data_IF_324246010827
#
_entry.id   IF_324246010827
#
_cell.length_a   1.000
_cell.length_b   1.000
_cell.length_c   1.000
_cell.angle_alpha   90.00
_cell.angle_beta   90.00
_cell.angle_gamma   90.00
#
_symmetry.space_group_name_H-M   'P 1'
#
loop_
_entity.id
_entity.type
_entity.pdbx_description
1 polymer ?
#
# COMPACT_ATOMS: atom_id res chain seq x y z
N UNK A 1 9.21 1.75 -24.89
CA UNK A 1 8.13 1.62 -24.37
C UNK A 1 8.27 1.18 -23.02
N UNK A 2 7.53 1.54 -21.92
CA UNK A 2 7.59 0.63 -20.49
C UNK A 2 6.50 -0.15 -21.13
N UNK A 3 7.01 -1.54 -20.99
CA UNK A 3 6.09 -2.83 -20.34
C UNK A 3 4.54 -1.95 -20.15
N UNK A 4 3.64 -2.51 -20.64
CA UNK A 4 2.22 -2.83 -20.03
C UNK A 4 1.98 -3.40 -18.53
N UNK A 5 2.99 -4.58 -18.52
CA UNK A 5 2.52 -5.15 -17.32
C UNK A 5 3.84 -4.58 -15.88
N UNK A 6 4.39 -3.59 -16.41
CA UNK A 6 5.32 -2.80 -15.13
C UNK A 6 4.52 -1.36 -14.95
N UNK A 7 3.97 -0.97 -15.74
CA UNK A 7 3.17 0.13 -15.60
C UNK A 7 1.48 -0.49 -14.37
N UNK A 8 1.23 -1.65 -14.73
CA UNK A 8 -0.14 -1.81 -14.15
C UNK A 8 0.78 -2.05 -12.44
N UNK A 9 1.74 -2.64 -12.25
CA UNK A 9 2.43 -3.04 -11.35
C UNK A 9 2.79 -2.08 -10.29
N UNK A 10 3.72 -0.89 -10.87
CA UNK A 10 4.41 0.05 -10.66
C UNK A 10 3.39 1.40 -10.57
N UNK A 11 2.34 1.04 -10.82
CA UNK A 11 1.31 2.48 -11.14
C UNK A 11 1.14 3.28 -9.58
N UNK A 12 1.09 2.75 -8.77
CA UNK A 12 1.32 3.60 -7.34
C UNK A 12 2.77 4.40 -7.26
N UNK A 13 3.96 3.84 -7.85
CA UNK A 13 4.87 4.26 -7.96
C UNK A 13 5.44 5.83 -8.66
N UNK A 14 4.10 5.85 -9.31
CA UNK A 14 3.89 7.20 -10.23
C UNK A 14 3.02 8.45 -9.67
N UNK A 15 1.71 7.27 -9.40
CA UNK A 15 0.66 8.09 -8.43
C UNK A 15 0.95 8.93 -7.83
N UNK A 16 1.67 8.41 -6.40
CA UNK A 16 1.76 8.85 -5.13
C UNK A 16 2.48 9.96 -5.26
N UNK A 17 3.67 10.32 -6.31
CA UNK A 17 4.40 11.93 -6.23
C UNK A 17 3.68 12.42 -6.91
N UNK A 18 2.94 12.07 -8.03
CA UNK A 18 1.93 13.07 -9.22
C UNK A 18 0.77 13.40 -7.94
N UNK A 19 0.33 12.66 -7.20
CA UNK A 19 -1.25 13.13 -6.41
C UNK A 19 -0.15 13.82 -5.12
N UNK A 20 0.93 13.77 -5.08
CA UNK A 20 1.77 14.47 -4.07
C UNK A 20 1.61 16.20 -4.56
N UNK A 21 2.23 16.58 -5.52
CA UNK A 21 2.86 17.55 -6.12
C UNK A 21 1.47 18.39 -6.76
N UNK A 22 0.42 17.62 -6.99
CA UNK A 22 -0.85 18.06 -7.21
C UNK A 22 -1.53 18.55 -6.13
N UNK A 23 -1.18 18.11 -4.94
CA UNK A 23 -2.04 18.32 -3.42
C UNK A 23 -1.00 19.51 -2.85
N UNK A 24 0.47 19.71 -3.19
CA UNK A 24 1.30 21.00 -2.84
C UNK A 24 0.40 22.31 -3.44
N UNK A 25 0.31 21.86 -4.85
CA UNK A 25 0.02 22.97 -5.89
C UNK A 25 -1.23 23.73 -5.93
N UNK A 26 -2.14 22.86 -5.08
CA UNK A 26 -3.40 23.45 -4.89
C UNK A 26 -3.23 23.89 -3.12
N UNK A 27 -2.77 23.29 -2.49
CA UNK A 27 -2.45 24.16 -1.20
C UNK A 27 -1.93 25.42 -0.75
N UNK A 28 -1.20 25.68 -1.90
CA UNK A 28 -0.02 27.05 -2.46
C UNK A 28 -0.81 27.97 -2.85
N UNK A 29 -1.83 27.69 -3.92
CA UNK A 29 -2.80 28.10 -4.84
C UNK A 29 -3.48 28.88 -3.78
N UNK A 30 -4.38 28.28 -2.79
CA UNK A 30 -5.42 28.82 -1.81
C UNK A 30 -4.77 29.43 -0.73
N UNK A 31 -3.62 29.45 -0.09
CA UNK A 31 -2.79 29.87 0.89
C UNK A 31 -2.36 31.49 -0.61
N UNK A 32 -1.90 31.99 -1.39
CA UNK A 32 -1.63 32.78 -2.11
C UNK A 32 -3.05 33.94 -2.27
N UNK A 33 -3.85 33.19 -2.80
CA UNK A 33 -5.97 33.24 -3.50
C UNK A 33 -5.94 34.54 -1.96
N UNK A 34 -5.84 33.70 -0.48
CA UNK A 34 -6.39 34.11 0.81
C UNK A 34 -5.51 35.03 0.71
N UNK A 35 -4.08 34.93 0.83
CA UNK A 35 -3.40 36.53 1.31
C UNK A 35 -3.50 38.11 0.21
N UNK A 36 -3.67 37.78 -1.00
CA UNK A 36 -4.02 38.37 -1.89
C UNK A 36 -5.26 39.05 -1.82
N UNK A 37 -6.52 38.16 -1.39
CA UNK A 37 -7.74 38.69 -1.51
C UNK A 37 -7.83 39.85 -0.31
N UNK A 38 -6.73 39.48 1.19
CA UNK A 38 -7.05 39.96 2.66
C UNK A 38 -6.38 41.22 2.11
N UNK A 39 -4.87 41.17 1.35
CA UNK A 39 -4.27 42.71 1.17
C UNK A 39 -4.88 43.43 0.21
N UNK A 40 -6.01 42.94 -0.85
CA UNK A 40 -6.81 43.21 -1.72
C UNK A 40 -8.20 44.52 -0.96
N UNK A 41 -8.36 43.61 0.20
CA UNK A 41 -9.66 43.81 0.91
C UNK A 41 -9.11 45.15 2.13
N UNK A 42 -7.64 44.81 2.48
CA UNK A 42 -7.12 45.98 3.34
C UNK A 42 -6.54 47.50 2.15
N UNK A 43 -6.23 47.62 1.06
CA UNK A 43 -6.17 48.33 0.45
C UNK A 43 -7.52 49.32 -0.24
N UNK A 44 -9.03 48.37 -0.70
CA UNK A 44 -9.97 48.83 -0.72
C UNK A 44 -10.66 49.56 0.79
N UNK A 45 -10.32 49.21 1.95
CA UNK A 45 -10.87 49.39 2.97
C UNK A 45 -9.84 51.41 2.95
N UNK A 46 -8.77 50.76 2.70
CA UNK A 46 -8.28 52.36 2.79
C UNK A 46 -8.41 53.31 2.04
N UNK A 47 -8.63 52.88 0.70
CA UNK A 47 -9.47 54.26 0.04
C UNK A 47 -10.82 54.08 0.54
N UNK A 48 -11.51 53.14 1.03
CA UNK A 48 -12.43 54.28 1.21
C UNK A 48 -12.50 55.49 2.67
N UNK A 49 -11.94 55.49 3.06
CA UNK A 49 -11.61 56.08 4.69
C UNK A 49 -11.45 57.84 4.10
N UNK A 50 -12.63 58.67 4.26
CA UNK A 50 -12.49 59.92 3.82
C UNK A 50 -11.72 61.10 4.59
N UNK A 51 -11.38 60.40 6.02
CA UNK A 51 -10.32 60.98 6.94
C UNK A 51 -8.77 60.58 7.07
N UNK A 52 -7.88 61.14 6.53
CA UNK A 52 -6.04 60.72 6.04
C UNK A 52 -5.61 61.24 7.21
N UNK A 53 -5.70 60.86 8.10
CA UNK A 53 -4.36 60.61 9.12
C UNK A 53 -3.03 59.88 8.77
N UNK A 54 -2.46 60.76 8.10
CA UNK A 54 -1.12 60.97 6.91
C UNK A 54 -0.02 59.38 7.76
N UNK A 55 0.05 59.72 8.62
CA UNK A 55 0.66 58.43 9.91
C UNK A 55 0.31 57.34 9.88
N UNK A 56 -0.81 56.90 10.64
CA UNK A 56 -1.64 55.77 10.13
C UNK A 56 -1.30 54.96 8.59
N UNK A 57 -1.89 56.08 7.80
CA UNK A 57 -1.76 55.27 6.08
C UNK A 57 -0.34 54.66 6.04
N UNK A 58 0.68 55.83 6.56
CA UNK A 58 2.00 55.18 6.06
C UNK A 58 2.19 53.91 6.83
N UNK A 59 2.10 53.70 8.08
CA UNK A 59 2.00 52.32 9.36
C UNK A 59 1.15 51.30 8.41
N UNK A 60 -0.48 51.30 8.11
CA UNK A 60 -0.95 50.50 7.08
C UNK A 60 -0.03 50.11 6.07
N UNK A 61 0.50 51.02 4.76
CA UNK A 61 0.72 50.78 3.81
C UNK A 61 1.93 49.57 4.56
N UNK A 62 2.87 50.40 5.52
CA UNK A 62 4.42 49.71 6.03
C UNK A 62 3.68 47.70 6.28
N UNK A 63 2.87 48.07 6.76
CA UNK A 63 2.45 46.34 7.39
C UNK A 63 2.04 45.67 6.18
N UNK A 64 1.77 45.99 4.68
CA UNK A 64 1.26 45.28 3.76
C UNK A 64 2.56 45.16 2.97
N UNK A 65 3.10 46.15 2.75
CA UNK A 65 4.34 45.89 2.30
C UNK A 65 5.40 44.39 2.95
N UNK A 66 5.13 44.46 4.08
CA UNK A 66 5.97 43.66 4.71
C UNK A 66 5.41 42.14 5.19
N UNK A 67 3.81 42.41 4.28
CA UNK A 67 3.27 40.94 4.89
C UNK A 67 3.60 40.09 3.31
N UNK A 68 3.72 41.34 2.08
CA UNK A 68 4.00 41.13 0.89
C UNK A 68 5.01 40.43 1.13
N UNK A 69 6.27 40.73 1.62
CA UNK A 69 7.64 40.25 1.74
C UNK A 69 8.13 39.04 2.34
N UNK A 70 6.76 38.81 3.37
CA UNK A 70 6.71 37.43 3.97
C UNK A 70 6.10 36.29 3.45
N UNK A 71 5.10 36.53 1.91
CA UNK A 71 4.42 35.88 0.99
C UNK A 71 5.15 35.86 0.20
N UNK A 72 5.98 36.32 -0.55
CA UNK A 72 7.27 36.47 -1.58
C UNK A 72 8.20 35.09 -0.76
N UNK A 73 8.78 35.29 0.10
CA UNK A 73 9.26 34.61 1.21
C UNK A 73 9.28 32.90 1.71
N UNK A 74 7.81 32.87 1.47
CA UNK A 74 7.28 31.74 1.26
C UNK A 74 7.05 31.09 0.27
N UNK A 75 6.66 31.95 -0.89
CA UNK A 75 6.58 31.49 -2.50
C UNK A 75 7.79 30.64 -2.51
N UNK A 76 8.89 31.45 -2.00
CA UNK A 76 10.56 30.89 -2.95
C UNK A 76 10.15 29.34 -2.18
N UNK A 77 10.19 29.37 -0.62
CA UNK A 77 10.41 28.19 -0.11
C UNK A 77 9.68 26.96 -0.40
N UNK A 78 8.25 27.22 -0.89
CA UNK A 78 7.39 26.08 -1.21
C UNK A 78 7.70 25.90 -2.91
N UNK A 79 8.55 26.93 -3.64
CA UNK A 79 8.57 26.03 -4.99
C UNK A 79 10.36 25.29 -4.72
N UNK A 80 10.74 25.62 -3.39
CA UNK A 80 12.06 24.85 -3.75
C UNK A 80 11.85 23.12 -2.83
N UNK A 81 10.54 23.50 -2.25
CA UNK A 81 9.95 21.50 -2.09
C UNK A 81 8.96 21.27 -3.40
N UNK A 82 8.72 22.11 -4.15
CA UNK A 82 8.00 21.44 -5.27
C UNK A 82 8.91 21.33 -6.07
N UNK A 83 10.00 21.60 -6.28
CA UNK A 83 11.85 21.29 -7.35
C UNK A 83 11.65 19.96 -7.21
N UNK A 84 11.45 19.73 -5.34
CA UNK A 84 12.50 18.32 -4.58
C UNK A 84 11.16 17.22 -5.29
N UNK A 85 9.84 17.71 -5.00
CA UNK A 85 9.23 16.64 -5.60
C UNK A 85 9.02 16.45 -7.56
N UNK A 86 9.28 17.30 -8.05
CA UNK A 86 9.63 17.13 -9.52
C UNK A 86 10.72 16.47 -9.41
N UNK A 87 11.73 16.35 -9.09
CA UNK A 87 13.00 16.03 -9.49
C UNK A 87 13.08 14.14 -8.86
N UNK A 88 12.15 14.25 -7.75
CA UNK A 88 11.54 12.55 -7.53
C UNK A 88 11.00 11.89 -8.64
N UNK A 89 10.31 13.00 -9.34
CA UNK A 89 9.34 12.41 -10.25
C UNK A 89 10.19 11.71 -11.67
N UNK A 90 10.99 12.47 -11.98
CA UNK A 90 12.05 12.60 -13.42
C UNK A 90 12.46 11.35 -12.96
N UNK A 91 13.12 11.01 -11.47
CA UNK A 91 14.09 10.15 -11.29
C UNK A 91 13.37 9.02 -11.40
N UNK A 92 12.26 9.05 -10.95
CA UNK A 92 11.14 7.46 -11.12
C UNK A 92 10.55 6.95 -12.10
N UNK A 93 10.69 8.06 -13.03
CA UNK A 93 10.41 7.81 -14.71
C UNK A 93 11.68 7.34 -15.50
N UNK A 94 12.76 7.75 -15.04
CA UNK A 94 13.81 7.48 -15.33
C UNK A 94 14.32 6.12 -14.78
N UNK A 95 14.51 5.83 -14.01
CA UNK A 95 14.55 4.57 -13.29
C UNK A 95 13.78 3.41 -14.13
N UNK A 96 12.41 3.80 -14.30
CA UNK A 96 11.10 2.91 -14.56
C UNK A 96 11.68 2.64 -16.50
N UNK A 97 12.15 3.85 -17.12
CA UNK A 97 12.79 3.43 -18.65
C UNK A 97 14.35 3.00 -18.60
N UNK A 98 14.64 2.61 -17.58
CA UNK A 98 16.45 2.11 -17.92
C UNK A 98 16.35 1.11 -17.87
N UNK A 99 14.96 0.30 -17.86
CA UNK A 99 15.08 -1.38 -18.57
C UNK A 99 15.18 -1.81 -19.92
N UNK A 100 16.57 -1.50 -20.35
CA UNK A 100 16.90 -1.88 -21.44
C UNK A 100 16.80 -3.85 -21.75
N UNK A 101 15.75 -4.43 -22.86
CA UNK A 101 15.40 -5.88 -22.96
C UNK A 101 16.30 -6.40 -23.19
N UNK A 102 17.65 -6.25 -23.69
CA UNK A 102 19.17 -7.31 -24.27
C UNK A 102 20.02 -6.86 -22.80
N UNK A 103 20.25 -5.92 -21.97
CA UNK A 103 21.05 -6.01 -21.16
C UNK A 103 20.99 -6.22 -19.93
N UNK A 104 21.94 -7.38 -19.62
CA UNK A 104 21.67 -7.78 -18.35
C UNK A 104 22.34 -6.96 -17.14
N UNK A 105 22.99 -6.34 -17.29
CA UNK A 105 23.54 -4.93 -16.24
C UNK A 105 22.28 -4.27 -15.71
N UNK A 106 21.78 -3.56 -16.73
CA UNK A 106 20.74 -2.83 -16.78
C UNK A 106 19.65 -3.22 -15.90
N UNK A 107 19.04 -4.82 -16.03
CA UNK A 107 18.13 -5.74 -15.34
C UNK A 107 18.42 -5.52 -14.10
N UNK A 108 19.56 -5.81 -13.99
CA UNK A 108 20.12 -6.54 -12.17
C UNK A 108 19.96 -5.17 -11.57
N UNK A 109 20.73 -3.75 -11.95
CA UNK A 109 20.90 -2.94 -11.40
C UNK A 109 18.69 -1.91 -10.70
N UNK A 110 18.47 -2.68 -11.84
CA UNK A 110 16.52 -2.24 -11.71
C UNK A 110 16.23 -3.05 -10.89
N UNK A 111 16.22 -4.30 -10.62
CA UNK A 111 15.83 -5.09 -9.88
C UNK A 111 16.15 -5.33 -8.55
N UNK A 112 17.60 -4.79 -8.61
CA UNK A 112 18.20 -4.72 -6.89
C UNK A 112 17.32 -3.00 -6.53
N UNK A 113 17.40 -1.83 -6.97
CA UNK A 113 16.91 -0.98 -6.85
C UNK A 113 15.28 -1.14 -6.25
N UNK A 114 14.68 -1.76 -7.40
CA UNK A 114 13.05 -2.43 -6.98
C UNK A 114 12.96 -3.69 -5.80
N UNK A 115 13.76 -4.00 -5.50
CA UNK A 115 13.76 -4.95 -4.20
C UNK A 115 14.08 -3.93 -3.13
N UNK A 116 14.47 -3.34 -3.19
CA UNK A 116 15.16 -2.52 -1.76
C UNK A 116 14.01 -1.50 -1.69
N UNK A 117 13.60 -1.02 -2.70
CA UNK A 117 12.30 -0.23 -2.41
C UNK A 117 11.27 -0.88 -1.83
N UNK A 118 11.35 -2.03 -2.49
CA UNK A 118 9.61 -3.02 -1.93
C UNK A 118 9.76 -3.37 -0.50
N UNK A 119 10.92 -3.83 0.01
CA UNK A 119 11.57 -4.26 1.45
C UNK A 119 10.95 -2.73 2.27
N UNK A 120 11.40 -1.47 1.90
CA UNK A 120 11.00 -0.52 2.63
C UNK A 120 9.85 -0.07 3.03
N UNK A 121 9.17 -0.22 1.78
CA UNK A 121 7.65 -0.31 1.56
C UNK A 121 7.08 -1.10 2.64
N UNK A 122 7.36 -2.35 2.74
CA UNK A 122 6.73 -3.92 3.26
C UNK A 122 7.31 -3.15 4.96
N UNK A 123 8.21 -2.91 5.50
CA UNK A 123 8.94 -2.22 6.74
C UNK A 123 7.49 -1.29 7.50
N UNK A 124 7.43 -0.10 6.66
CA UNK A 124 7.00 0.75 6.48
C UNK A 124 5.46 0.61 7.12
N UNK A 125 4.68 -0.57 6.20
CA UNK A 125 3.85 -1.02 6.50
C UNK A 125 3.57 -1.83 7.80
N UNK A 126 4.11 -2.56 8.32
CA UNK A 126 4.25 -2.96 9.38
C UNK A 126 4.80 -2.70 10.72
N UNK A 127 4.80 -1.27 10.57
CA UNK A 127 4.82 0.09 11.59
C UNK A 127 6.48 0.14 11.95
N UNK A 128 7.22 -0.11 10.89
CA UNK A 128 8.80 -0.18 11.42
C UNK A 128 9.12 0.81 10.62
N UNK A 129 8.86 1.64 10.52
CA UNK A 129 8.74 3.52 10.42
C UNK A 129 10.15 3.89 10.32
N UNK A 130 11.11 3.61 11.42
CA UNK A 130 12.18 3.91 11.72
C UNK A 130 13.42 3.60 11.19
N UNK A 131 13.30 1.95 11.45
CA UNK A 131 13.98 0.88 10.47
C UNK A 131 14.22 1.05 8.87
N UNK A 132 12.92 1.35 8.71
CA UNK A 132 12.34 1.80 7.33
C UNK A 132 13.41 3.18 6.98
N UNK A 133 13.08 4.44 7.01
CA UNK A 133 13.71 5.42 7.26
C UNK A 133 15.50 5.34 7.31
N UNK A 134 15.79 4.47 7.84
CA UNK A 134 17.26 3.89 8.55
C UNK A 134 17.82 3.73 7.16
N UNK A 135 16.81 2.45 6.48
CA UNK A 135 17.34 1.48 5.75
C UNK A 135 17.36 2.38 4.14
N UNK A 136 16.76 3.37 4.15
CA UNK A 136 16.15 4.23 2.76
C UNK A 136 17.35 5.09 2.62
N UNK A 137 17.85 5.54 4.03
CA UNK A 137 19.22 6.35 3.69
C UNK A 137 20.30 5.72 3.67
N UNK A 138 20.44 4.66 4.55
CA UNK A 138 22.17 3.63 4.06
C UNK A 138 21.67 3.21 2.70
N UNK A 139 20.79 2.63 1.78
CA UNK A 139 20.89 2.85 0.54
C UNK A 139 20.47 3.54 -0.67
N UNK A 140 21.19 5.14 -0.02
CA UNK A 140 20.47 6.42 -0.36
C UNK A 140 19.02 6.79 -1.85
N UNK A 141 18.22 6.07 -1.22
CA UNK A 141 16.96 5.81 -2.35
C UNK A 141 16.01 6.77 -1.78
N UNK A 142 16.36 7.79 -0.61
CA UNK A 142 14.80 8.57 -0.63
C UNK A 142 14.06 9.43 -1.38
N UNK A 143 15.05 9.50 -2.79
CA UNK A 143 13.74 9.87 -3.70
C UNK A 143 12.46 8.99 -3.84
N UNK A 144 13.21 7.39 -4.26
CA UNK A 144 12.13 6.53 -4.62
C UNK A 144 11.19 6.48 -3.48
N UNK A 145 11.49 6.71 -2.21
CA UNK A 145 10.93 5.61 -1.13
C UNK A 145 9.92 6.78 -0.54
N UNK A 146 10.36 8.43 0.06
CA UNK A 146 10.19 8.67 1.27
C UNK A 146 8.77 8.89 0.77
N UNK A 147 8.16 9.12 0.09
CA UNK A 147 6.58 9.79 -0.32
C UNK A 147 5.60 8.74 0.14
N UNK A 148 5.71 7.25 0.05
CA UNK A 148 5.27 6.16 -0.11
C UNK A 148 5.61 6.01 1.55
N UNK A 149 6.59 6.53 2.34
CA UNK A 149 6.90 6.21 3.99
C UNK A 149 5.84 7.34 4.44
N UNK A 150 6.34 8.55 4.17
CA UNK A 150 5.04 9.56 4.62
C UNK A 150 3.93 9.48 4.32
N UNK A 151 3.19 9.07 3.49
CA UNK A 151 1.63 8.76 2.85
C UNK A 151 1.16 7.52 3.81
N UNK A 152 2.13 6.22 3.96
CA UNK A 152 1.98 5.23 4.64
C UNK A 152 2.09 5.20 6.32
N UNK A 153 2.80 6.34 6.74
CA UNK A 153 2.51 6.57 8.21
C UNK A 153 1.76 7.33 8.34
N UNK A 154 0.93 8.30 7.27
CA UNK A 154 -0.28 9.06 7.80
C UNK A 154 -1.57 7.86 7.80
N UNK A 155 -1.73 6.98 6.97
CA UNK A 155 -2.95 6.11 6.87
C UNK A 155 -2.53 5.27 8.00
N UNK A 156 -1.59 4.79 8.46
CA UNK A 156 -1.57 3.81 9.95
C UNK A 156 -2.11 5.08 10.90
N UNK A 157 -1.12 6.37 11.23
CA UNK A 157 -1.96 7.53 12.01
C UNK A 157 -3.46 7.08 11.88
N UNK A 158 -4.21 7.55 10.78
CA UNK A 158 -5.60 7.44 10.36
C UNK A 158 -6.08 6.04 10.83
N UNK A 159 -5.89 5.56 10.77
CA UNK A 159 -6.12 3.37 11.35
C UNK A 159 -6.22 3.65 12.29
N UNK A 160 -5.26 3.83 13.35
CA UNK A 160 -4.96 4.19 14.89
C UNK A 160 -5.69 4.74 15.48
N UNK A 161 -6.27 5.97 15.06
CA UNK A 161 -7.06 6.94 15.65
C UNK A 161 -8.12 6.32 15.76
N UNK A 162 -9.12 5.57 13.88
CA UNK A 162 -10.54 5.15 13.65
C UNK A 162 -10.26 3.87 15.15
N UNK A 163 -9.11 2.90 15.37
CA UNK A 163 -9.16 2.11 16.32
C UNK A 163 -9.64 3.07 17.38
N UNK A 164 -8.87 3.42 18.11
CA UNK A 164 -9.12 4.49 19.02
C UNK A 164 -10.28 5.51 19.29
N UNK A 165 -11.19 5.10 18.42
CA UNK A 165 -12.63 5.54 17.82
C UNK A 165 -12.48 6.99 18.09
N UNK A 166 -11.46 7.58 17.30
CA UNK A 166 -11.59 8.68 16.71
C UNK A 166 -11.68 9.50 15.78
N UNK A 167 -12.56 10.62 15.14
CA UNK A 167 -12.97 10.95 13.86
C UNK A 167 -11.91 11.67 13.44
N UNK A 168 -11.18 12.07 13.99
CA UNK A 168 -10.54 13.99 14.03
C UNK A 168 -10.01 13.79 12.09
N UNK A 169 -9.04 12.90 12.64
CA UNK A 169 -8.03 12.77 12.05
C UNK A 169 -8.71 12.04 10.11
N UNK A 170 -9.24 11.63 10.35
CA UNK A 170 -9.98 11.20 8.86
C UNK A 170 -10.97 12.44 8.48
N UNK A 171 -11.49 13.07 9.27
CA UNK A 171 -12.13 14.12 9.00
C UNK A 171 -11.44 15.39 8.03
N UNK A 172 -9.84 15.93 8.81
CA UNK A 172 -9.71 16.50 8.05
C UNK A 172 -8.34 15.73 6.96
N UNK A 173 -8.23 14.61 6.81
CA UNK A 173 -8.18 14.01 5.33
C UNK A 173 -9.27 13.74 4.59
N UNK A 174 -10.36 13.79 4.63
CA UNK A 174 -11.66 13.71 3.88
C UNK A 174 -11.79 15.27 3.38
N UNK A 175 -11.18 16.47 4.37
CA UNK A 175 -11.14 17.36 3.87
C UNK A 175 -10.59 18.19 2.90
N UNK A 176 -9.15 17.41 2.99
CA UNK A 176 -7.76 17.82 1.78
C UNK A 176 -8.05 16.83 0.52
N UNK A 177 -9.07 15.76 0.97
CA UNK A 177 -8.95 15.02 -0.77
C UNK A 177 -10.73 15.44 -1.14
N UNK A 178 -11.48 16.08 -0.62
CA UNK A 178 -12.92 16.14 -0.65
C UNK A 178 -13.32 16.53 -2.06
N UNK A 179 -12.27 17.04 -2.98
CA UNK A 179 -12.49 16.91 -4.57
C UNK A 179 -12.37 15.62 -5.39
N UNK A 180 -11.78 14.70 -5.02
CA UNK A 180 -11.79 13.37 -5.01
C UNK A 180 -12.92 12.61 -4.44
N UNK A 181 -13.03 12.97 -3.46
CA UNK A 181 -14.46 11.97 -2.55
C UNK A 181 -15.49 12.35 -3.47
N UNK A 182 -15.84 13.22 -3.73
CA UNK A 182 -16.88 13.99 -4.68
C UNK A 182 -17.16 12.97 -5.82
N UNK A 183 -15.75 12.99 -6.88
CA UNK A 183 -15.48 12.45 -8.36
C UNK A 183 -16.17 10.93 -7.80
N UNK A 184 -15.45 10.47 -6.82
CA UNK A 184 -15.90 8.82 -6.55
C UNK A 184 -17.17 8.45 -5.97
N UNK A 185 -17.91 10.01 -5.90
CA UNK A 185 -19.41 9.79 -5.13
C UNK A 185 -19.09 8.95 -3.92
N UNK A 186 -18.32 9.07 -3.29
CA UNK A 186 -18.35 8.03 -1.93
C UNK A 186 -18.53 9.02 -0.69
N UNK A 187 -19.14 8.26 -0.14
CA UNK A 187 -19.90 8.56 1.35
C UNK A 187 -19.03 8.50 2.63
N UNK A 188 -17.91 8.58 3.17
CA UNK A 188 -17.44 7.86 3.74
C UNK A 188 -17.57 9.42 4.34
N UNK A 189 -17.18 10.46 4.40
CA UNK A 189 -17.00 11.98 5.38
C UNK A 189 -18.74 11.68 6.02
N UNK A 190 -19.97 11.06 5.13
CA UNK A 190 -20.92 11.50 6.12
C UNK A 190 -21.31 10.31 6.84
N UNK A 191 -20.31 8.91 6.52
CA UNK A 191 -20.49 7.94 7.59
C UNK A 191 -19.49 8.19 9.17
N UNK A 192 -18.35 9.17 8.66
CA UNK A 192 -17.53 9.61 10.02
C UNK A 192 -18.27 10.83 10.61
N UNK A 193 -19.56 11.61 10.30
CA UNK A 193 -20.10 12.14 10.91
C UNK A 193 -20.83 11.58 11.49
N UNK A 194 -21.98 10.37 11.14
CA UNK A 194 -23.00 9.89 11.70
C UNK A 194 -21.82 8.80 12.99
N UNK A 195 -20.77 8.58 12.35
CA UNK A 195 -20.28 8.09 13.93
C UNK A 195 -20.06 8.69 14.74
N UNK A 196 -19.59 10.06 14.49
CA UNK A 196 -18.49 10.88 15.83
C UNK A 196 -20.15 11.06 16.49
N UNK A 197 -21.30 11.52 15.75
CA UNK A 197 -22.71 11.78 16.09
C UNK A 197 -23.31 10.47 17.30
N UNK A 198 -22.85 9.58 17.01
CA UNK A 198 -23.37 7.80 17.55
C UNK A 198 -22.38 8.18 18.29
N UNK A 199 -21.43 8.45 18.64
CA UNK A 199 -20.35 8.85 20.23
C UNK A 199 -20.29 9.41 20.84
N UNK A 200 -21.12 11.00 20.53
CA UNK A 200 -21.38 11.74 21.18
C UNK A 200 -22.94 11.71 22.10
N UNK A 201 -23.90 10.33 21.17
CA UNK A 201 -25.09 10.04 22.20
C UNK A 201 -24.52 9.20 23.07
N UNK A 202 -23.60 8.31 23.06
CA UNK A 202 -23.29 7.23 23.79
C UNK A 202 -22.67 7.78 25.06
N UNK A 203 -22.00 9.12 24.98
CA UNK A 203 -21.57 9.68 26.15
C UNK A 203 -22.76 10.72 26.83
N UNK A 204 -23.45 10.83 25.75
CA UNK A 204 -24.97 11.86 26.76
C UNK A 204 -24.89 12.98 26.47
N UNK A 205 -23.93 13.22 25.69
CA UNK A 205 -23.71 14.87 24.92
C UNK A 205 -24.59 15.10 24.28
N UNK A 206 -26.04 15.15 24.48
CA UNK A 206 -27.20 15.23 22.90
C UNK A 206 -27.09 16.57 22.66
N UNK A 207 -26.93 17.45 23.25
CA UNK A 207 -26.68 19.20 22.68
C UNK A 207 -25.35 19.26 21.79
N UNK A 208 -24.57 18.88 22.00
CA UNK A 208 -23.37 18.80 21.29
C UNK A 208 -23.22 18.00 20.21
N UNK A 209 -24.04 16.69 20.20
CA UNK A 209 -24.48 15.62 18.96
C UNK A 209 -25.26 16.90 18.20
N UNK A 210 -26.34 17.25 18.41
CA UNK A 210 -27.29 18.03 17.43
C UNK A 210 -26.64 19.32 16.91
N UNK A 211 -25.74 19.91 18.08
CA UNK A 211 -25.11 21.12 17.15
C UNK A 211 -23.84 20.52 16.35
N UNK A 212 -23.44 19.23 16.24
CA UNK A 212 -22.49 18.45 15.66
C UNK A 212 -23.31 18.06 14.31
N UNK A 213 -23.70 18.05 14.10
CA UNK A 213 -24.71 16.99 13.06
C UNK A 213 -25.45 18.26 12.71
N UNK A 214 -26.15 19.30 12.82
CA UNK A 214 -26.24 20.70 12.06
C UNK A 214 -25.53 21.30 11.20
N UNK A 215 -24.16 21.34 12.27
CA UNK A 215 -22.94 22.17 11.38
C UNK A 215 -22.16 21.10 9.68
N UNK A 216 -22.42 20.13 10.35
CA UNK A 216 -21.64 18.85 9.25
C UNK A 216 -22.74 18.35 8.04
N UNK A 217 -24.29 18.25 8.90
CA UNK A 217 -24.84 17.74 8.11
C UNK A 217 -25.49 18.66 6.34
N UNK A 218 -25.21 19.76 6.81
CA UNK A 218 -26.01 20.83 5.70
C UNK A 218 -25.34 20.45 4.11
N UNK A 219 -24.00 20.20 4.10
CA UNK A 219 -23.75 19.77 2.98
C UNK A 219 -24.26 18.26 2.56
N UNK A 220 -25.19 17.69 2.82
CA UNK A 220 -25.53 16.52 2.74
C UNK A 220 -27.12 16.18 2.92
N UNK A 221 -27.67 17.51 3.34
CA UNK A 221 -29.14 16.93 3.35
C UNK A 221 -30.13 16.65 2.34
N UNK A 222 -29.33 17.42 0.60
CA UNK A 222 -30.29 17.29 -0.66
C UNK A 222 -29.37 15.58 -0.78
N UNK A 223 -29.02 14.82 -0.54
CA UNK A 223 -28.60 13.72 -1.00
C UNK A 223 -28.70 12.75 0.08
N UNK A 224 -28.62 12.67 1.56
CA UNK A 224 -28.88 11.84 2.80
C UNK A 224 -30.09 12.04 3.71
N UNK A 225 -30.76 12.85 3.14
CA UNK A 225 -31.63 13.32 4.28
C UNK A 225 -32.66 12.01 4.69
N UNK A 226 -32.94 11.19 4.09
CA UNK A 226 -33.42 9.95 5.08
C UNK A 226 -32.57 9.74 5.65
N UNK A 227 -31.40 9.49 5.84
CA UNK A 227 -30.21 8.70 6.53
C UNK A 227 -29.74 9.89 7.58
N UNK A 228 -30.11 11.22 7.41
CA UNK A 228 -30.11 12.26 8.83
C UNK A 228 -31.23 12.00 9.64
N UNK A 229 -32.66 11.82 9.12
CA UNK A 229 -33.96 11.51 9.71
C UNK A 229 -33.63 10.24 10.46
N UNK A 230 -33.32 9.38 9.76
CA UNK A 230 -32.59 7.82 10.98
C UNK A 230 -31.76 8.24 12.34
N UNK A 231 -30.77 8.88 11.47
CA UNK A 231 -29.67 9.20 13.13
C UNK A 231 -30.39 10.36 13.51
N UNK A 232 -30.66 10.93 13.16
CA UNK A 232 -32.09 11.84 14.25
C UNK A 232 -33.07 11.20 15.13
N UNK A 233 -33.21 9.86 14.73
CA UNK A 233 -34.54 9.00 15.72
C UNK A 233 -33.53 8.85 16.80
N UNK A 234 -32.14 8.25 16.36
CA UNK A 234 -31.77 7.37 17.36
C UNK A 234 -31.03 8.35 18.88
N UNK A 235 -31.46 9.49 18.53
CA UNK A 235 -31.74 10.88 19.85
C UNK A 235 -32.89 9.79 20.89
N UNK A 236 -34.10 9.67 20.54
CA UNK A 236 -34.83 9.27 21.22
C UNK A 236 -34.87 7.84 21.92
N UNK A 237 -34.00 6.79 20.89
CA UNK A 237 -33.56 5.92 21.50
C UNK A 237 -32.85 5.48 22.97
N UNK A 238 -31.82 6.70 23.23
CA UNK A 238 -30.54 6.34 24.43
C UNK A 238 -31.75 7.06 25.24
N UNK A 239 -32.73 7.23 25.43
CA UNK A 239 -34.15 7.43 26.70
C UNK A 239 -34.64 5.65 27.19
N UNK A 240 -34.89 5.39 26.53
CA UNK A 240 -35.75 3.90 25.92
C UNK A 240 -34.92 3.11 26.14
N UNK A 241 -35.02 1.86 27.35
CA UNK A 241 -33.63 0.51 27.68
C UNK A 241 -34.13 -0.35 26.23
N UNK A 242 -34.61 0.04 25.27
CA UNK A 242 -35.13 -0.94 24.84
C UNK A 242 -34.61 0.03 22.80
N UNK A 243 -33.59 -0.67 22.84
CA UNK A 243 -33.29 -0.12 20.97
C UNK A 243 -33.93 -0.77 19.94
N UNK A 244 -34.93 -0.38 19.45
CA UNK A 244 -35.56 -0.75 17.93
C UNK A 244 -34.63 -1.67 17.18
N UNK A 245 -34.59 -2.91 16.60
CA UNK A 245 -33.26 -3.53 15.86
C UNK A 245 -33.15 -2.84 15.00
N UNK A 246 -34.16 -1.80 13.98
CA UNK A 246 -33.61 -1.02 13.12
C UNK A 246 -32.52 0.03 13.61
N UNK A 247 -32.32 0.74 14.69
CA UNK A 247 -31.55 1.43 14.83
C UNK A 247 -30.16 0.84 16.05
N UNK A 248 -30.47 -0.24 16.12
CA UNK A 248 -29.39 -1.16 16.93
C UNK A 248 -27.97 -1.01 16.02
N UNK A 249 -28.24 -1.45 14.49
CA UNK A 249 -27.00 -1.16 13.65
C UNK A 249 -26.16 0.18 13.96
N UNK A 250 -26.44 1.05 14.60
CA UNK A 250 -25.78 2.23 14.69
C UNK A 250 -24.62 2.33 15.71
N UNK A 251 -25.04 1.07 16.54
CA UNK A 251 -24.19 1.30 17.79
C UNK A 251 -23.87 0.15 17.82
N UNK A 252 -23.48 -0.63 16.82
CA UNK A 252 -22.90 -1.72 16.47
C UNK A 252 -21.05 -0.98 16.58
N UNK A 253 -20.32 -1.77 17.09
CA UNK A 253 -18.70 -0.86 17.27
C UNK A 253 -17.95 -2.24 15.73
N UNK A 254 -18.88 -2.72 15.30
CA UNK A 254 -18.38 -3.65 13.95
C UNK A 254 -18.07 -1.96 13.01
N UNK A 255 -19.27 -0.84 12.98
CA UNK A 255 -18.89 0.06 12.70
C UNK A 255 -17.48 1.07 11.94
N UNK A 256 -17.15 0.51 13.17
CA UNK A 256 -15.19 1.29 13.09
C UNK A 256 -14.45 0.00 12.33
N UNK A 257 -14.71 -0.93 12.50
CA UNK A 257 -14.28 -2.08 11.24
C UNK A 257 -14.70 -1.90 9.94
N UNK A 258 -16.09 -1.59 9.44
CA UNK A 258 -16.29 -1.35 8.39
C UNK A 258 -15.43 0.37 7.93
N UNK A 259 -15.44 1.54 8.59
CA UNK A 259 -14.86 2.69 8.32
C UNK A 259 -13.29 2.43 8.06
N UNK A 260 -12.88 1.65 8.74
CA UNK A 260 -11.02 1.31 8.52
C UNK A 260 -11.23 0.53 7.32
N UNK A 261 -11.92 -0.42 6.98
CA UNK A 261 -12.17 -1.42 5.71
C UNK A 261 -12.42 0.18 4.30
N UNK A 262 -13.35 0.50 4.76
CA UNK A 262 -13.73 2.05 3.72
C UNK A 262 -12.40 3.07 3.36
N UNK A 263 -11.46 3.23 4.31
CA UNK A 263 -10.79 4.06 4.38
C UNK A 263 -9.53 3.23 3.37
N UNK A 264 -9.10 1.77 4.17
CA UNK A 264 -8.27 1.68 3.38
C UNK A 264 -8.55 1.21 2.06
N UNK A 265 -9.73 0.97 1.31
CA UNK A 265 -9.85 0.87 -0.18
C UNK A 265 -10.29 2.35 -0.73
N UNK A 266 -10.54 3.28 0.21
CA UNK A 266 -10.27 5.01 -0.89
C UNK A 266 -8.49 5.56 -1.04
N UNK A 267 -7.83 4.99 -0.03
CA UNK A 267 -6.31 4.80 -0.37
C UNK A 267 -6.17 4.33 -1.14
N UNK A 268 -6.24 3.17 -1.45
CA UNK A 268 -6.30 2.29 -3.15
C UNK A 268 -7.12 3.22 -4.57
N UNK A 269 -8.39 3.31 -4.41
CA UNK A 269 -8.55 4.31 -5.18
C UNK A 269 -7.91 5.80 -5.52
N UNK A 270 -7.97 6.28 -4.60
CA UNK A 270 -7.00 7.56 -4.49
C UNK A 270 -5.35 7.44 -5.09
N UNK A 271 -4.46 6.45 -4.27
CA UNK A 271 -3.35 6.96 -4.77
C UNK A 271 -2.65 5.61 -5.07
N UNK A 272 -3.31 4.35 -5.42
CA UNK A 272 -3.23 2.90 -6.23
C UNK A 272 -2.66 1.62 -4.99
N UNK A 273 -2.58 2.39 -3.62
CA UNK A 273 -2.10 1.72 -2.63
C UNK A 273 -3.04 0.45 -2.08
N UNK A 274 -2.33 -0.87 -2.54
CA UNK A 274 -3.20 -1.86 -2.59
C UNK A 274 -3.17 -2.63 -0.95
N UNK A 275 -3.98 -3.45 -0.34
CA UNK A 275 -4.12 -3.68 1.22
C UNK A 275 -3.16 -4.47 1.45
N UNK A 276 -2.45 -5.22 0.76
CA UNK A 276 -1.14 -5.65 0.86
C UNK A 276 0.00 -5.16 0.07
N UNK A 277 1.37 -5.23 0.29
CA UNK A 277 2.53 -5.43 0.13
C UNK A 277 2.51 -5.55 -1.48
N UNK A 278 3.32 -5.25 -2.65
CA UNK A 278 3.41 -5.78 -3.74
C UNK A 278 4.86 -6.80 -3.32
N UNK A 279 5.59 -6.96 -2.27
CA UNK A 279 6.32 -7.82 -1.55
C UNK A 279 5.72 -8.91 -1.41
N UNK A 280 4.73 -9.07 -0.43
CA UNK A 280 4.35 -9.54 0.38
C UNK A 280 3.54 -10.42 -0.54
N UNK A 281 3.06 -9.96 -1.62
CA UNK A 281 2.05 -10.23 -2.57
C UNK A 281 3.05 -11.66 -3.41
N UNK A 282 3.81 -10.45 -4.09
CA UNK A 282 5.28 -11.87 -4.73
C UNK A 282 5.84 -12.84 -4.63
N UNK A 283 6.10 -12.50 -3.03
CA UNK A 283 6.89 -14.00 -1.94
C UNK A 283 5.83 -14.77 -1.73
N UNK A 284 4.46 -14.52 -1.53
CA UNK A 284 3.24 -15.52 -1.16
C UNK A 284 3.42 -16.27 -2.39
N UNK A 285 3.08 -16.07 -3.63
CA UNK A 285 3.15 -16.34 -5.04
C UNK A 285 3.99 -17.21 -5.67
N UNK A 286 5.34 -16.96 -5.12
CA UNK A 286 6.36 -17.82 -5.27
C UNK A 286 6.62 -18.77 -4.20
N UNK A 287 5.84 -18.78 -3.02
CA UNK A 287 5.94 -19.85 -2.10
C UNK A 287 5.22 -20.82 -2.35
N UNK A 288 4.12 -20.22 -2.91
CA UNK A 288 2.81 -20.91 -3.46
C UNK A 288 2.78 -21.70 -4.46
N UNK A 289 3.64 -21.38 -5.81
CA UNK A 289 4.56 -22.28 -6.74
C UNK A 289 5.33 -23.28 -6.52
N UNK A 290 6.35 -23.38 -5.32
CA UNK A 290 6.58 -24.27 -4.70
C UNK A 290 6.15 -25.54 -3.71
N UNK A 291 4.73 -24.80 -3.53
CA UNK A 291 4.13 -25.48 -2.16
C UNK A 291 3.79 -26.51 -3.11
N UNK A 292 3.31 -27.91 -2.68
CA UNK A 292 2.19 -29.11 -2.90
C UNK A 292 1.49 -29.61 -2.16
N UNK A 293 0.87 -30.69 -2.49
CA UNK A 293 -0.09 -31.33 -1.63
C UNK A 293 0.58 -32.02 -0.27
N UNK A 294 2.01 -32.25 -1.11
CA UNK A 294 2.60 -32.92 0.03
C UNK A 294 3.20 -32.34 1.37
N UNK A 295 3.42 -31.25 0.76
CA UNK A 295 4.38 -30.63 2.12
C UNK A 295 3.32 -30.31 3.02
N UNK A 296 1.90 -30.57 3.13
CA UNK A 296 1.22 -30.64 4.31
C UNK A 296 0.79 -32.04 4.77
N UNK A 297 1.07 -32.66 4.18
CA UNK A 297 1.05 -34.08 4.97
C UNK A 297 2.21 -34.36 5.35
N UNK A 298 2.19 -34.15 6.68
CA UNK A 298 3.76 -34.79 7.63
C UNK A 298 3.53 -36.02 7.68
N UNK A 299 2.87 -37.33 6.92
CA UNK A 299 3.37 -38.89 7.01
C UNK A 299 4.79 -38.98 6.07
N UNK A 300 4.61 -37.71 5.08
CA UNK A 300 5.79 -38.37 4.18
C UNK A 300 6.86 -37.59 4.80
N UNK A 301 7.85 -38.13 5.29
CA UNK A 301 9.19 -37.74 5.39
C UNK A 301 9.67 -38.14 4.13
N UNK A 302 10.02 -37.06 3.03
CA UNK A 302 10.48 -36.90 2.11
C UNK A 302 12.18 -36.81 2.41
N UNK A 303 13.03 -37.27 2.25
CA UNK A 303 14.67 -37.39 2.22
C UNK A 303 15.11 -36.13 1.54
N UNK A 304 14.08 -35.35 0.92
CA UNK A 304 15.04 -34.24 -0.18
C UNK A 304 14.35 -32.79 1.01
N UNK A 305 15.19 -31.62 0.51
CA UNK A 305 15.31 -30.63 1.44
C UNK A 305 14.79 -29.75 0.18
N UNK A 306 13.32 -29.74 0.80
CA UNK A 306 12.04 -29.05 -0.03
C UNK A 306 12.48 -27.62 0.65
N UNK A 307 12.34 -26.58 0.18
CA UNK A 307 12.32 -25.57 1.08
C UNK A 307 11.18 -25.22 1.59
N UNK A 308 9.75 -25.73 1.02
CA UNK A 308 8.36 -25.24 1.79
C UNK A 308 8.61 -26.54 3.01
N UNK A 309 9.09 -27.65 3.08
CA UNK A 309 9.13 -28.01 4.13
C UNK A 309 9.94 -27.74 4.92
N UNK A 310 11.37 -27.30 4.94
CA UNK A 310 11.38 -26.67 6.12
C UNK A 310 11.34 -25.98 7.26
N UNK A 311 11.02 -26.22 8.79
CA UNK A 311 10.71 -26.19 9.56
C UNK A 311 10.36 -25.04 9.75
N UNK A 312 11.27 -23.75 9.87
CA UNK A 312 10.65 -22.42 10.02
C UNK A 312 9.81 -21.61 8.67
N UNK A 313 9.81 -22.40 7.63
CA UNK A 313 9.08 -21.95 6.50
C UNK A 313 7.85 -22.63 6.58
N UNK A 314 7.72 -23.90 6.57
CA UNK A 314 7.02 -24.56 6.92
C UNK A 314 5.29 -24.04 7.92
N UNK A 315 5.83 -23.75 9.16
CA UNK A 315 4.87 -22.54 10.38
C UNK A 315 4.44 -21.19 9.54
N UNK A 316 5.04 -20.94 8.31
CA UNK A 316 4.76 -19.62 7.94
C UNK A 316 3.70 -19.63 6.63
N UNK A 317 3.94 -20.78 6.02
CA UNK A 317 3.08 -21.59 4.41
C UNK A 317 1.90 -22.24 4.94
N UNK A 318 1.35 -22.61 6.04
CA UNK A 318 0.71 -23.39 6.14
C UNK A 318 -0.74 -23.06 6.07
N UNK A 319 -1.44 -21.55 5.64
CA UNK A 319 -2.22 -20.56 5.27
C UNK A 319 -2.16 -20.55 3.56
N UNK A 320 -0.88 -20.85 2.80
CA UNK A 320 -0.84 -20.16 1.70
C UNK A 320 -1.34 -21.57 0.94
N UNK A 321 -2.45 -21.33 -0.64
CA UNK A 321 -2.44 -22.08 -1.29
C UNK A 321 -1.37 -22.85 -2.23
N UNK A 322 -2.09 -23.87 -2.64
CA UNK A 322 -0.78 -24.58 -3.79
C UNK A 322 -1.33 -23.73 -5.30
N UNK A 323 -0.48 -23.56 -5.84
CA UNK A 323 -1.17 -23.68 -7.53
C UNK A 323 -1.23 -24.74 -7.57
N UNK A 324 -2.36 -24.90 -8.63
CA UNK A 324 -2.76 -25.86 -9.77
C UNK A 324 -1.70 -26.20 -10.51
N UNK A 325 -1.05 -27.29 -10.81
CA UNK A 325 0.09 -27.65 -12.09
C UNK A 325 -0.98 -28.30 -12.95
N UNK A 326 -0.62 -27.79 -13.97
CA UNK A 326 -1.60 -28.46 -15.45
C UNK A 326 -0.70 -29.21 -15.95
N UNK A 327 0.90 -29.08 -15.72
CA UNK A 327 1.95 -29.92 -16.12
C UNK A 327 2.88 -30.41 -15.41
N UNK A 328 3.29 -31.40 -15.46
CA UNK A 328 4.41 -31.71 -14.84
C UNK A 328 5.37 -32.14 -15.30
N UNK A 329 7.05 -31.67 -15.28
CA UNK A 329 8.00 -32.08 -15.57
C UNK A 329 8.83 -32.64 -14.45
N UNK A 330 9.85 -34.31 -14.87
CA UNK A 330 10.30 -34.74 -14.34
C UNK A 330 12.03 -34.21 -13.99
N UNK A 331 11.78 -34.05 -13.11
CA UNK A 331 13.42 -33.40 -12.60
C UNK A 331 14.31 -34.43 -12.35
N UNK A 332 15.40 -34.56 -12.89
CA UNK A 332 16.76 -36.23 -12.51
C UNK A 332 16.84 -35.13 -11.37
N UNK A 333 17.20 -35.74 -10.12
CA UNK A 333 17.62 -35.49 -8.97
C UNK A 333 18.98 -35.59 -8.49
N UNK A 334 19.91 -36.06 -9.47
CA UNK A 334 22.04 -36.20 -10.04
C UNK A 334 22.41 -34.89 -10.37
N UNK A 335 21.30 -34.82 -11.43
CA UNK A 335 21.73 -33.33 -12.71
C UNK A 335 20.94 -32.17 -11.98
N UNK A 336 19.58 -32.02 -12.05
CA UNK A 336 18.63 -31.07 -12.07
C UNK A 336 18.38 -30.99 -13.19
N UNK A 337 18.62 -31.48 -14.43
CA UNK A 337 17.94 -31.68 -16.00
C UNK A 337 16.75 -32.59 -15.76
N UNK A 338 15.55 -32.03 -16.82
CA UNK A 338 14.48 -32.47 -17.23
C UNK A 338 14.72 -33.86 -17.31
N UNK A 339 13.95 -34.78 -17.29
CA UNK A 339 13.81 -35.84 -18.16
C UNK A 339 12.37 -35.87 -19.49
N UNK A 340 13.08 -36.40 -20.46
CA UNK A 340 12.20 -35.98 -21.49
C UNK A 340 12.59 -36.88 -22.61
N UNK A 341 12.05 -37.20 -23.92
CA UNK A 341 12.43 -38.09 -24.98
C UNK A 341 13.71 -37.55 -25.09
N UNK A 342 14.43 -36.89 -25.22
CA UNK A 342 16.10 -36.86 -25.21
C UNK A 342 17.16 -36.95 -23.98
N UNK A 343 16.33 -37.26 -22.62
CA UNK A 343 16.84 -37.57 -21.57
C UNK A 343 16.00 -38.30 -20.80
N UNK A 344 15.83 -39.49 -21.04
CA UNK A 344 15.11 -40.49 -20.76
C UNK A 344 14.99 -40.90 -19.49
N UNK A 345 14.11 -41.20 -18.50
CA UNK A 345 14.30 -41.61 -17.26
C UNK A 345 14.06 -43.08 -16.80
N UNK A 346 15.08 -43.55 -15.91
CA UNK A 346 15.63 -44.82 -16.12
C UNK A 346 15.42 -45.34 -14.50
N UNK A 347 14.39 -46.17 -14.06
CA UNK A 347 14.32 -46.91 -13.06
C UNK A 347 15.20 -47.53 -12.24
N UNK A 348 15.89 -47.55 -10.85
CA UNK A 348 16.66 -48.36 -10.56
C UNK A 348 15.90 -49.51 -9.14
N UNK A 349 16.64 -50.59 -9.17
CA UNK A 349 15.99 -51.69 -8.17
C UNK A 349 15.61 -51.63 -6.93
N UNK A 350 15.92 -49.91 -6.22
CA UNK A 350 15.25 -49.42 -5.08
C UNK A 350 13.67 -48.45 -5.47
N UNK A 351 13.44 -48.42 -6.82
CA UNK A 351 12.39 -48.04 -6.96
C UNK A 351 12.31 -46.45 -7.34
N UNK A 352 13.88 -45.67 -7.30
CA UNK A 352 14.53 -44.38 -7.65
C UNK A 352 14.71 -44.51 -9.04
N UNK A 353 13.90 -43.03 -9.64
CA UNK A 353 14.20 -42.65 -10.96
C UNK A 353 15.35 -41.32 -11.64
N UNK A 354 16.23 -41.87 -12.22
CA UNK A 354 16.93 -40.88 -12.98
C UNK A 354 17.15 -40.56 -14.75
N UNK A 355 17.61 -39.58 -14.84
CA UNK A 355 17.70 -39.18 -16.57
C UNK A 355 19.50 -39.92 -16.67
N UNK A 356 18.60 -40.79 -18.50
CA UNK A 356 20.35 -41.25 -18.36
C UNK A 356 21.28 -40.83 -18.78
N UNK A 357 21.56 -39.31 -18.58
CA UNK A 357 22.93 -38.11 -18.42
C UNK A 357 23.38 -38.35 -16.85
N UNK A 358 21.92 -38.61 -16.20
CA UNK A 358 22.67 -38.53 -14.52
C UNK A 358 23.31 -40.10 -14.22
N UNK A 359 22.77 -41.17 -14.83
CA UNK A 359 23.42 -42.19 -14.96
C UNK A 359 24.74 -42.43 -15.55
N UNK A 360 24.86 -42.14 -16.74
CA UNK A 360 26.19 -41.83 -17.27
C UNK A 360 27.03 -41.27 -16.59
N UNK A 361 27.01 -40.19 -15.93
CA UNK A 361 27.94 -39.38 -15.06
C UNK A 361 28.49 -40.27 -14.35
N UNK A 362 26.99 -40.76 -13.14
CA UNK A 362 27.60 -41.63 -12.11
C UNK A 362 28.50 -42.78 -12.33
N UNK A 363 28.42 -43.58 -13.73
CA UNK A 363 29.23 -44.84 -14.19
C UNK A 363 30.35 -43.98 -14.82
N UNK A 364 30.69 -43.04 -15.29
CA UNK A 364 32.07 -42.16 -15.78
C UNK A 364 32.86 -41.95 -14.27
N UNK A 365 31.99 -41.46 -13.27
CA UNK A 365 32.64 -41.12 -11.87
C UNK A 365 32.86 -42.64 -11.02
N UNK A 366 32.74 -43.52 -12.07
CA UNK A 366 32.68 -45.15 -10.84
C UNK A 366 32.13 -44.69 -9.62
N UNK A 367 30.76 -44.21 -9.50
CA UNK A 367 30.27 -44.18 -8.08
C UNK A 367 29.53 -45.12 -8.35
N UNK A 368 29.63 -46.36 -7.00
CA UNK A 368 28.60 -47.40 -6.91
C UNK A 368 27.75 -46.91 -6.03
N UNK A 369 27.49 -45.93 -5.07
CA UNK A 369 26.98 -45.42 -3.79
C UNK A 369 25.57 -44.29 -4.49
N UNK A 370 24.48 -44.14 -4.29
CA UNK A 370 23.91 -43.67 -4.70
C UNK A 370 23.87 -42.51 -3.65
N UNK A 371 24.14 -40.71 -4.74
CA UNK A 371 24.31 -40.21 -3.71
C UNK A 371 23.07 -39.49 -3.13
N UNK A 372 21.74 -40.10 -3.09
CA UNK A 372 20.53 -39.35 -2.76
C UNK A 372 20.03 -40.63 -1.64
N UNK A 373 19.94 -41.99 -2.11
CA UNK A 373 19.62 -42.91 -0.77
C UNK A 373 20.53 -43.41 0.04
N UNK A 374 21.85 -43.30 -0.65
CA UNK A 374 23.46 -43.49 0.39
C UNK A 374 23.60 -45.32 0.26
N UNK A 375 22.80 -45.84 -0.89
CA UNK A 375 22.60 -47.75 -1.12
C UNK A 375 23.70 -47.86 -1.94
N UNK A 376 23.95 -49.15 -2.19
CA UNK A 376 24.82 -49.57 -3.53
C UNK A 376 23.84 -49.91 -4.15
N UNK A 377 23.65 -49.01 -5.70
CA UNK A 377 23.56 -49.54 -6.83
C UNK A 377 24.68 -49.73 -7.98
N UNK A 378 23.78 -50.84 -8.73
CA UNK A 378 24.82 -51.13 -10.23
C UNK A 378 23.90 -50.21 -11.20
N UNK A 379 24.37 -49.33 -11.37
CA UNK A 379 23.67 -48.38 -12.85
C UNK A 379 23.57 -49.19 -13.79
N UNK A 380 24.22 -50.52 -14.20
CA UNK A 380 23.67 -51.24 -15.28
C UNK A 380 22.52 -51.85 -15.29
N UNK A 381 21.99 -52.21 -14.28
CA UNK A 381 20.67 -53.00 -13.75
C UNK A 381 19.31 -52.11 -14.20
N UNK A 382 19.40 -50.57 -14.26
CA UNK A 382 18.40 -49.32 -14.38
C UNK A 382 17.88 -49.66 -15.50
N UNK A 383 16.57 -49.81 -16.00
CA UNK A 383 15.50 -50.08 -17.00
C UNK A 383 14.81 -48.61 -17.53
N UNK A 384 14.92 -48.41 -18.45
CA UNK A 384 14.16 -47.18 -19.30
C UNK A 384 12.67 -47.18 -18.99
N UNK A 385 12.27 -46.43 -18.32
CA UNK A 385 10.45 -46.48 -18.20
C UNK A 385 10.07 -44.96 -19.05
N UNK A 386 8.39 -46.01 -19.49
CA UNK A 386 8.12 -44.82 -20.36
C UNK A 386 7.01 -44.11 -19.65
N UNK A 387 6.47 -42.81 -19.48
CA UNK A 387 5.36 -41.94 -19.44
C UNK A 387 4.86 -42.29 -20.26
N UNK A 388 3.08 -42.77 -19.53
CA UNK A 388 2.12 -42.85 -20.38
C UNK A 388 1.03 -41.70 -20.50
#
# INVERSE_FOLDING_TARGET
MINADIQTVEYSFIKIPYETAVRSFKQQRKSIEKEISSILNSIIQLKKQDNFDKDQVEIQIESLIQRLKELKKQLTNDQKENNKIYDSCTKRIEHLKSITPNVKESQLDYHNLRTKRLIVEELTRNGNIQVAKKLCSSYQIEDYCQMEINLIELQNQIIKDLTDQQTHSAMEWCKENSSKLQKLKNDFEFKLIQQRFIQLLKQKKNIEAIQYLRKYSEKYAKTQQGEINKICMCITYEKKQEIDEKYKKYFDDKRWEDLILQFKNLCFDIYGISSNSLFSTTLRAGISCLKTLNCTNQKYQYPYKCPVCSPYINEMVGNIPFTHKVTSSLICRITGDVMDEHNPPYITKDNEVYCERGIEKMKQDKQKICPITKKEINWDDCKKIFLS
#
